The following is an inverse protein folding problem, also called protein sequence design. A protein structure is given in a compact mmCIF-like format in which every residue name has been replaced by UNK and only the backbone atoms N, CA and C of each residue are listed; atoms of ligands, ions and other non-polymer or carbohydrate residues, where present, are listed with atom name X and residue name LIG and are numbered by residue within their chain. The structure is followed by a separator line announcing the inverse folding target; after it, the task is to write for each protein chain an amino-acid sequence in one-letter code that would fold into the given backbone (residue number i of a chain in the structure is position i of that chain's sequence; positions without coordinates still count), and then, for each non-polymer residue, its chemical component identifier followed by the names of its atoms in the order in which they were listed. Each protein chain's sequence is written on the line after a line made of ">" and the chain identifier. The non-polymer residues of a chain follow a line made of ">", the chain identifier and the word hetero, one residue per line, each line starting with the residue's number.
data_IF_376435465895
#
_entry.id   IF_376435465895
#
_cell.length_a   1.000
_cell.length_b   1.000
_cell.length_c   1.000
_cell.angle_alpha   90.00
_cell.angle_beta   90.00
_cell.angle_gamma   90.00
#
_symmetry.space_group_name_H-M   'P 1'
#
loop_
_entity.id
_entity.type
_entity.pdbx_description
1 polymer ?
#
# COMPACT_ATOMS: atom_id res chain seq x y z
N UNK A 1 13.51 1.59 -8.61
CA UNK A 1 13.67 2.68 -8.72
C UNK A 1 12.35 3.50 -9.90
N UNK A 2 12.93 2.89 -10.91
CA UNK A 2 12.15 3.39 -12.39
C UNK A 2 10.79 3.02 -12.39
N UNK A 3 10.60 1.85 -11.75
CA UNK A 3 9.02 1.29 -11.92
C UNK A 3 8.00 2.11 -11.50
N UNK A 4 7.66 2.87 -10.04
CA UNK A 4 7.50 3.15 -8.93
C UNK A 4 7.07 4.86 -9.95
N UNK A 5 8.02 5.51 -10.22
CA UNK A 5 7.85 6.65 -11.39
C UNK A 5 7.47 6.04 -12.67
N UNK A 6 7.27 4.99 -13.18
CA UNK A 6 6.50 4.64 -14.27
C UNK A 6 4.68 4.13 -13.84
N UNK A 7 4.89 3.72 -12.96
CA UNK A 7 3.64 3.07 -12.32
C UNK A 7 2.71 4.32 -11.87
N UNK A 8 3.30 5.69 -11.60
CA UNK A 8 2.41 6.94 -11.32
C UNK A 8 2.12 8.08 -12.61
N UNK A 9 3.01 7.40 -13.79
CA UNK A 9 3.01 8.33 -14.73
C UNK A 9 1.88 7.86 -15.88
N UNK A 10 1.70 6.68 -15.81
CA UNK A 10 0.77 5.46 -16.75
C UNK A 10 -0.95 5.76 -16.50
N UNK A 11 -0.65 6.65 -15.03
CA UNK A 11 -2.30 7.07 -15.15
C UNK A 11 -3.60 5.98 -14.41
N UNK A 12 -2.49 4.77 -14.13
CA UNK A 12 -3.51 3.89 -13.48
C UNK A 12 -4.10 4.06 -12.61
N UNK A 13 -3.48 4.94 -11.59
CA UNK A 13 -3.75 5.48 -9.58
C UNK A 13 -4.49 6.84 -10.04
N UNK A 14 -5.35 6.45 -9.28
CA UNK A 14 -6.93 7.52 -9.28
C UNK A 14 -5.99 8.65 -8.62
N UNK A 15 -6.15 10.12 -8.45
CA UNK A 15 -5.51 11.18 -8.00
C UNK A 15 -5.98 11.28 -6.19
N UNK A 16 -6.40 10.30 -5.74
CA UNK A 16 -6.81 10.37 -4.18
C UNK A 16 -5.76 9.57 -2.99
N UNK A 17 -5.76 10.33 -2.12
CA UNK A 17 -4.40 9.63 -0.54
C UNK A 17 -5.86 8.77 0.00
N UNK A 18 -4.88 8.19 1.18
CA UNK A 18 -5.48 7.47 2.20
C UNK A 18 -6.57 8.29 2.53
N UNK A 19 -7.96 7.56 2.74
CA UNK A 19 -8.44 8.00 3.93
C UNK A 19 -7.82 7.48 5.60
N UNK A 20 -8.16 8.10 6.39
CA UNK A 20 -7.44 8.01 8.03
C UNK A 20 -7.31 6.65 8.39
N UNK A 21 -6.17 5.55 8.14
CA UNK A 21 -5.71 4.75 8.36
C UNK A 21 -4.57 4.24 9.72
N UNK A 22 -5.12 3.26 10.49
CA UNK A 22 -4.02 3.37 11.81
C UNK A 22 -3.30 2.04 10.60
N UNK A 23 -1.98 1.43 11.26
CA UNK A 23 -1.20 0.36 11.43
C UNK A 23 -0.89 -0.53 9.99
N UNK A 24 -1.14 0.84 8.80
CA UNK A 24 -0.15 0.21 7.81
C UNK A 24 1.15 0.50 7.68
N UNK A 25 1.42 0.06 6.56
CA UNK A 25 2.98 0.30 6.58
C UNK A 25 3.18 1.54 5.28
N UNK A 26 4.12 1.77 5.92
CA UNK A 26 4.89 2.99 4.68
C UNK A 26 6.14 2.97 4.60
N UNK A 27 7.08 2.47 3.29
CA UNK A 27 8.04 2.12 3.05
C UNK A 27 8.53 3.97 1.85
N UNK A 28 9.56 4.10 1.89
CA UNK A 28 10.22 5.17 1.20
C UNK A 28 10.94 4.47 -0.23
N UNK A 29 10.82 5.03 -1.16
CA UNK A 29 11.53 4.27 -2.59
C UNK A 29 11.70 5.43 -3.56
N UNK A 30 12.69 5.96 -2.95
CA UNK A 30 13.61 7.10 -3.93
C UNK A 30 12.34 8.58 -3.43
N UNK A 31 11.85 9.00 -4.76
CA UNK A 31 11.13 10.61 -4.43
C UNK A 31 9.35 9.95 -3.90
N UNK A 32 9.10 8.89 -3.86
CA UNK A 32 7.90 8.22 -3.55
C UNK A 32 7.73 7.62 -1.99
N UNK A 33 6.82 7.86 -1.15
CA UNK A 33 6.08 7.48 0.24
C UNK A 33 5.10 6.50 -0.74
N UNK A 34 5.15 5.05 -0.38
CA UNK A 34 4.68 3.68 -0.24
C UNK A 34 3.80 3.09 0.30
N UNK A 35 2.36 3.70 0.44
CA UNK A 35 1.37 3.14 1.75
C UNK A 35 0.96 2.01 1.24
N UNK A 36 0.86 1.08 2.26
CA UNK A 36 0.27 -0.38 1.96
C UNK A 36 -1.14 -1.03 3.36
N UNK A 37 -2.47 -1.35 2.92
CA UNK A 37 -3.19 -1.75 3.88
C UNK A 37 -3.35 -0.54 5.20
N UNK A 38 -3.29 -1.45 6.34
CA UNK A 38 -3.85 -0.72 7.81
C UNK A 38 -5.47 -1.05 7.92
N UNK A 39 -6.00 0.18 8.64
CA UNK A 39 -7.38 -0.35 8.83
C UNK A 39 -7.88 0.97 8.67
N UNK A 40 -9.41 1.24 8.56
CA UNK A 40 -9.94 2.71 8.65
C UNK A 40 -10.78 2.62 9.82
N UNK A 41 -10.83 3.94 10.66
CA UNK A 41 -11.48 4.23 11.72
C UNK A 41 -12.87 4.10 11.70
N UNK A 42 -13.63 3.09 10.29
CA UNK A 42 -15.00 3.37 10.61
C UNK A 42 -15.81 2.33 11.03
N UNK A 43 -17.33 2.64 11.43
CA UNK A 43 -17.86 1.35 11.67
C UNK A 43 -18.57 0.14 10.76
N UNK A 44 -17.49 0.52 10.14
CA UNK A 44 -18.19 -0.82 8.85
C UNK A 44 -17.80 -2.06 9.22
N UNK A 45 -18.50 -3.02 8.75
CA UNK A 45 -17.73 -4.75 9.17
C UNK A 45 -16.64 -4.56 8.26
N UNK A 46 -16.08 -4.32 6.66
CA UNK A 46 -14.75 -4.16 6.39
C UNK A 46 -13.37 -3.31 6.82
N UNK A 47 -13.05 -3.55 7.87
CA UNK A 47 -12.00 -2.38 7.57
C UNK A 47 -10.96 -2.07 7.44
N UNK A 48 -10.12 -3.49 7.12
CA UNK A 48 -8.87 -3.69 6.59
C UNK A 48 -9.11 -3.51 5.42
N UNK A 49 -7.57 -2.52 5.18
CA UNK A 49 -7.42 -2.79 3.51
C UNK A 49 -6.40 -3.39 2.97
N UNK A 50 -6.33 -3.25 1.72
CA UNK A 50 -4.79 -3.83 0.59
C UNK A 50 -4.86 -2.43 -0.23
N UNK A 51 -5.39 -1.53 -0.42
CA UNK A 51 -5.14 -0.11 -1.16
C UNK A 51 -3.80 0.20 -1.29
N UNK A 52 -3.07 0.45 -2.49
CA UNK A 52 -1.83 0.64 -2.51
C UNK A 52 -2.19 2.46 -2.80
N UNK A 53 -1.29 3.30 -1.76
CA UNK A 53 -1.31 4.55 -2.26
C UNK A 53 0.58 5.20 -2.21
N UNK A 54 0.29 5.90 -3.37
CA UNK A 54 1.70 6.60 -3.61
C UNK A 54 1.22 7.93 -3.10
N UNK A 55 2.39 8.61 -2.29
CA UNK A 55 2.91 9.84 -2.55
C UNK A 55 3.97 10.24 -3.35
N UNK A 56 3.78 10.72 -4.48
CA UNK A 56 4.97 11.53 -5.24
C UNK A 56 5.33 13.17 -5.12
N UNK A 57 6.61 12.82 -4.28
CA UNK A 57 7.15 14.27 -3.64
C UNK A 57 7.91 15.16 -4.86
N UNK A 58 7.74 14.61 -6.54
CA UNK A 58 8.90 15.31 -7.25
C UNK A 58 8.09 16.48 -8.12
N UNK A 59 6.78 16.59 -7.73
CA UNK A 59 5.98 17.94 -7.56
C UNK A 59 5.45 18.61 -6.66
N UNK A 60 5.62 19.92 -7.31
CA UNK A 60 4.94 20.89 -6.07
C UNK A 60 3.56 22.15 -6.31
N UNK A 61 2.46 21.46 -5.65
CA UNK A 61 2.54 20.48 -4.88
C UNK A 61 2.71 19.28 -5.05
N UNK A 62 3.13 17.93 -3.76
CA UNK A 62 2.96 16.63 -4.00
C UNK A 62 1.28 15.74 -4.40
N UNK A 63 1.97 15.02 -5.53
CA UNK A 63 0.41 14.55 -5.18
C UNK A 63 0.35 12.94 -4.95
N UNK A 64 -0.96 12.58 -4.54
CA UNK A 64 -0.96 11.47 -4.44
C UNK A 64 -1.81 10.19 -5.28
N UNK A 65 -1.82 9.40 -5.19
CA UNK A 65 -2.22 8.02 -6.19
C UNK A 65 -3.06 6.90 -5.57
N UNK A 66 -3.79 6.26 -5.72
CA UNK A 66 -4.23 5.79 -5.33
C UNK A 66 -4.57 4.13 -6.16
N UNK A 67 -4.02 3.10 -6.20
CA UNK A 67 -4.27 2.09 -7.01
C UNK A 67 -4.86 0.54 -5.88
N UNK A 68 -6.25 0.52 -6.51
CA UNK A 68 -7.02 -0.73 -5.89
C UNK A 68 -6.74 -1.70 -5.60
N UNK A 69 -6.59 -2.94 -4.54
CA UNK A 69 -5.91 -4.17 -4.79
C UNK A 69 -7.34 -4.99 -4.43
N UNK A 70 -7.69 -5.98 -5.72
CA UNK A 70 -8.46 -6.98 -5.78
C UNK A 70 -8.55 -8.52 -4.80
N UNK A 71 -6.85 -8.52 -4.74
CA UNK A 71 -6.99 -9.46 -4.39
C UNK A 71 -7.04 -9.24 -2.43
N UNK A 72 -8.21 -9.58 -1.81
CA UNK A 72 -8.35 -9.63 -0.53
C UNK A 72 -7.25 -10.85 0.52
N UNK A 73 -7.03 -11.30 0.11
CA UNK A 73 -5.65 -12.54 0.58
C UNK A 73 -4.69 -11.55 0.88
N UNK A 74 -4.53 -10.19 0.27
CA UNK A 74 -3.47 -9.30 0.62
C UNK A 74 -4.03 -8.09 1.41
N UNK A 75 -5.14 -8.29 2.10
CA UNK A 75 -5.65 -8.02 3.15
C UNK A 75 -4.93 -7.82 4.51
N UNK A 76 -3.77 -6.75 5.20
CA UNK A 76 -3.24 -6.57 6.26
C UNK A 76 -3.35 -5.44 7.05
N UNK A 77 -3.01 -5.66 8.56
CA UNK A 77 -3.01 -4.63 9.91
C UNK A 77 -2.07 -5.03 10.27
N UNK A 78 -1.01 -4.31 10.51
CA UNK A 78 0.21 -4.34 11.76
C UNK A 78 0.86 -5.07 10.63
N UNK A 79 1.21 -4.88 9.77
CA UNK A 79 2.21 -5.70 8.80
C UNK A 79 3.54 -4.67 8.46
N UNK A 80 5.00 -5.34 8.23
CA UNK A 80 5.48 -4.42 7.33
C UNK A 80 5.81 -4.43 6.29
N UNK A 81 6.14 -3.36 5.22
CA UNK A 81 6.65 -3.24 4.05
C UNK A 81 7.92 -2.87 3.80
N UNK A 82 8.77 -3.74 3.33
CA UNK A 82 10.58 -3.77 2.53
C UNK A 82 10.93 -3.79 1.55
N UNK A 83 11.55 -2.56 0.61
CA UNK A 83 12.06 -2.80 -0.30
C UNK A 83 13.98 -3.84 -0.59
N UNK A 84 13.63 -4.47 -1.19
CA UNK A 84 14.57 -5.59 -2.05
C UNK A 84 14.12 -5.81 -3.63
N UNK A 85 16.14 -5.52 -4.13
CA UNK A 85 15.75 -5.75 -5.22
C UNK A 85 14.82 -4.73 -6.26
N UNK A 86 14.54 -3.61 -5.75
CA UNK A 86 13.06 -3.06 -6.56
C UNK A 86 11.86 -3.83 -6.24
N UNK A 87 11.86 -4.52 -5.68
CA UNK A 87 10.13 -5.43 -4.69
C UNK A 87 9.96 -4.99 -3.80
N UNK A 88 8.69 -4.63 -3.35
CA UNK A 88 8.16 -4.56 -2.15
C UNK A 88 7.31 -5.84 -1.49
N UNK A 89 8.76 -6.07 -0.89
CA UNK A 89 7.89 -7.39 0.35
C UNK A 89 6.96 -7.20 1.40
N UNK A 90 6.18 -7.74 1.70
CA UNK A 90 4.49 -7.87 2.31
C UNK A 90 4.80 -8.88 3.43
N UNK A 91 5.17 -8.70 4.78
CA UNK A 91 5.66 -9.34 5.65
C UNK A 91 4.97 -9.06 6.77
N UNK A 92 4.32 -10.23 7.58
CA UNK A 92 3.76 -10.34 8.90
C UNK A 92 2.39 -9.41 8.68
N UNK A 93 2.42 -9.13 9.73
CA UNK A 93 0.76 -8.65 10.61
C UNK A 93 -0.16 -9.63 10.59
N UNK A 94 -1.65 -9.29 10.39
CA UNK A 94 -2.68 -9.87 10.56
C UNK A 94 -3.90 -9.89 9.48
N UNK A 95 -4.79 -10.72 9.07
CA UNK A 95 -5.08 -10.93 7.82
C UNK A 95 -6.45 -9.68 7.90
N UNK A 96 -7.74 -10.16 6.73
CA UNK A 96 -9.09 -9.12 6.63
C UNK A 96 -9.45 -9.37 8.07
N UNK A 97 -9.77 -10.53 9.13
CA UNK A 97 -10.48 -10.14 9.87
C UNK A 97 -9.91 -9.91 11.08
N UNK A 98 -8.50 -8.83 10.98
CA UNK A 98 -7.41 -7.87 11.56
C UNK A 98 -7.53 -9.11 13.03
N UNK A 99 -7.46 -10.27 12.80
CA UNK A 99 -7.45 -11.08 14.19
C UNK A 99 -6.51 -12.29 13.64
N UNK A 100 -6.51 -12.94 12.59
CA UNK A 100 -5.46 -14.58 11.99
C UNK A 100 -4.13 -13.65 11.74
N UNK A 101 -2.68 -13.89 12.26
CA UNK A 101 -1.73 -13.61 11.92
C UNK A 101 -1.41 -14.49 10.56
N UNK A 102 -0.80 -13.54 9.39
CA UNK A 102 -0.08 -13.86 8.67
C UNK A 102 1.12 -14.47 8.69
N UNK A 103 1.41 -15.86 8.38
CA UNK A 103 2.57 -16.55 8.23
C UNK A 103 3.12 -16.33 6.55
N UNK A 104 2.48 -15.47 5.99
CA UNK A 104 2.66 -15.65 4.15
C UNK A 104 3.86 -14.13 3.90
N UNK A 105 4.69 -14.37 2.97
CA UNK A 105 5.38 -13.43 2.68
C UNK A 105 5.19 -13.10 1.35
N UNK A 106 4.42 -11.86 0.96
CA UNK A 106 4.49 -11.63 -0.62
C UNK A 106 4.88 -10.44 -1.41
N UNK A 107 5.02 -10.72 -2.46
CA UNK A 107 5.76 -9.39 -3.19
C UNK A 107 4.32 -8.31 -3.57
N UNK A 108 4.74 -7.17 -3.35
CA UNK A 108 3.40 -6.13 -4.04
C UNK A 108 3.81 -6.08 -4.90
N UNK A 109 3.13 -6.69 -6.26
CA UNK A 109 3.57 -6.02 -7.66
C UNK A 109 3.25 -4.53 -8.18
N UNK A 110 4.22 -4.17 -8.83
CA UNK A 110 3.71 -2.53 -9.04
C UNK A 110 3.74 -2.67 -10.42
N UNK A 111 3.57 -3.68 -11.16
CA UNK A 111 3.14 -3.85 -12.41
C UNK A 111 1.45 -3.57 -12.62
N UNK A 112 0.80 -3.01 -12.12
CA UNK A 112 -0.26 -3.28 -13.01
C UNK A 112 -0.37 -3.23 -14.36
#
# INVERSE_FOLDING_TARGET
>A
MAQLGKLVSISQGSPQGPRGLRYHSCSVVGPFAVLFGGETLTRARDTVCNDLYVYDARTSPALWFRFPCADRALKRVGHRTCLWNDQLYLVGGFGEDGRTASPQVCTLDLYL
#
